data_IF_882482642702
#
_entry.id   IF_882482642702
#
_cell.length_a   1.000
_cell.length_b   1.000
_cell.length_c   1.000
_cell.angle_alpha   90.00
_cell.angle_beta   90.00
_cell.angle_gamma   90.00
#
_symmetry.space_group_name_H-M   'P 1'
#
loop_
_entity.id
_entity.type
_entity.pdbx_description
1 polymer ?
#
# COMPACT_ATOMS: atom_id res chain seq x y z
N UNK A 1 1.92 9.63 13.73
CA UNK A 1 1.64 9.82 12.34
C UNK A 1 0.82 9.71 11.61
N UNK A 2 -0.29 8.62 11.64
CA UNK A 2 -1.70 8.32 10.60
C UNK A 2 -2.50 9.75 10.75
N UNK A 3 -2.58 10.27 12.05
CA UNK A 3 -4.11 11.66 11.79
C UNK A 3 -3.14 12.61 10.78
N UNK A 4 -1.83 12.61 11.09
CA UNK A 4 -1.07 13.85 10.04
C UNK A 4 -1.25 13.31 8.34
N UNK A 5 -0.91 11.95 7.93
CA UNK A 5 -0.91 11.96 6.70
C UNK A 5 -2.75 12.10 5.92
N UNK A 6 -2.96 11.55 7.14
CA UNK A 6 -5.05 11.80 6.70
C UNK A 6 -5.36 13.45 6.37
N UNK A 7 -4.86 14.12 7.59
CA UNK A 7 -5.46 15.67 7.90
C UNK A 7 -4.67 16.21 6.09
N UNK A 8 -3.31 16.39 6.04
CA UNK A 8 -2.89 16.41 4.95
C UNK A 8 -3.24 16.21 3.76
N UNK A 9 -3.49 15.04 3.52
CA UNK A 9 -4.35 14.42 1.85
C UNK A 9 -5.41 14.96 2.06
N UNK A 10 -6.66 15.17 3.07
CA UNK A 10 -7.32 16.34 2.75
C UNK A 10 -7.10 17.34 2.33
N UNK A 11 -5.97 17.98 3.17
CA UNK A 11 -5.66 19.61 2.93
C UNK A 11 -5.23 19.89 1.64
N UNK A 12 -4.51 18.92 1.37
CA UNK A 12 -4.15 18.77 -0.41
C UNK A 12 -5.25 18.60 -1.72
N UNK A 13 -6.32 17.34 -1.48
CA UNK A 13 -7.08 17.47 -2.09
C UNK A 13 -7.85 18.41 -2.37
N UNK A 14 -8.24 19.56 -0.81
CA UNK A 14 -9.36 20.33 -1.47
C UNK A 14 -8.74 21.46 -1.69
N UNK A 15 -7.44 21.72 -2.13
CA UNK A 15 -6.58 22.63 -2.43
C UNK A 15 -5.85 22.53 -3.57
N UNK A 16 -6.46 21.67 -4.70
CA UNK A 16 -6.10 21.39 -5.96
C UNK A 16 -4.51 20.77 -5.84
N UNK A 17 -4.16 19.76 -4.99
CA UNK A 17 -2.94 19.00 -4.84
C UNK A 17 -1.60 19.69 -3.81
N UNK A 18 -2.12 21.23 -3.83
CA UNK A 18 -0.93 22.40 -3.23
C UNK A 18 -1.66 22.90 -2.10
N UNK A 19 -0.37 23.05 -1.19
CA UNK A 19 -0.67 24.21 0.53
C UNK A 19 0.40 25.51 0.37
N UNK A 20 -0.08 26.45 0.49
CA UNK A 20 1.19 27.23 0.84
C UNK A 20 1.66 26.75 2.32
N UNK A 21 3.32 27.71 2.24
CA UNK A 21 4.07 27.23 3.02
C UNK A 21 3.21 27.67 4.94
N UNK A 22 2.50 28.49 4.86
CA UNK A 22 1.45 29.13 6.28
C UNK A 22 0.25 27.85 6.17
N UNK A 23 -0.32 27.22 5.45
CA UNK A 23 -0.90 26.31 5.28
C UNK A 23 -0.76 25.08 5.85
N UNK A 24 0.55 24.41 5.00
CA UNK A 24 1.07 23.40 5.62
C UNK A 24 1.66 23.54 7.13
N UNK A 25 2.13 24.71 7.64
CA UNK A 25 2.82 24.78 8.73
C UNK A 25 1.63 24.77 9.79
N UNK A 26 0.68 25.66 10.28
CA UNK A 26 -0.67 25.65 10.40
C UNK A 26 -1.26 24.21 10.83
N UNK A 27 -1.28 23.01 9.75
CA UNK A 27 -1.80 21.28 10.24
C UNK A 27 -0.38 20.91 10.62
N UNK A 28 0.75 20.78 10.16
CA UNK A 28 1.67 20.50 11.07
C UNK A 28 2.02 20.90 12.31
N UNK A 29 1.62 22.12 12.47
CA UNK A 29 1.89 22.00 13.95
C UNK A 29 0.70 21.69 15.01
N UNK A 30 -0.22 21.21 14.90
CA UNK A 30 -0.69 20.20 15.76
C UNK A 30 -0.21 19.08 16.24
N UNK A 31 0.70 18.74 15.83
CA UNK A 31 1.02 17.30 15.33
C UNK A 31 2.77 17.17 15.79
N UNK A 32 3.34 18.41 15.77
CA UNK A 32 4.89 18.25 16.50
C UNK A 32 4.97 18.65 17.53
N UNK A 33 6.16 18.10 18.20
CA UNK A 33 6.54 18.51 20.11
C UNK A 33 7.54 19.24 19.99
N UNK A 34 7.98 19.12 21.21
CA UNK A 34 9.05 19.83 21.69
C UNK A 34 10.38 19.30 20.81
N UNK A 35 10.63 18.62 20.04
CA UNK A 35 11.92 17.56 19.81
C UNK A 35 11.59 17.54 18.28
N UNK A 36 10.86 17.88 17.65
CA UNK A 36 10.13 17.40 16.14
C UNK A 36 9.50 19.03 15.53
N UNK A 37 9.98 19.55 15.42
CA UNK A 37 9.55 21.20 14.36
C UNK A 37 9.69 20.84 12.82
N UNK A 38 8.92 21.68 12.08
CA UNK A 38 8.14 21.06 10.96
C UNK A 38 8.86 20.67 9.97
N UNK A 39 10.36 21.05 10.11
CA UNK A 39 11.21 20.31 9.42
C UNK A 39 11.44 18.97 9.37
N UNK A 40 11.46 18.81 10.95
CA UNK A 40 11.89 17.43 11.33
C UNK A 40 10.60 16.81 10.75
N UNK A 41 9.40 17.53 11.12
CA UNK A 41 8.49 16.58 10.91
C UNK A 41 8.52 16.13 8.90
N UNK A 42 8.28 17.29 8.01
CA UNK A 42 8.32 16.87 6.83
C UNK A 42 9.50 15.73 6.63
N UNK A 43 10.59 16.08 7.08
CA UNK A 43 11.39 14.79 6.66
C UNK A 43 11.04 13.35 7.09
N UNK A 44 10.13 13.56 8.25
CA UNK A 44 9.72 11.96 8.67
C UNK A 44 8.42 11.70 8.18
N UNK A 45 7.54 12.67 7.31
CA UNK A 45 6.72 12.40 6.23
C UNK A 45 7.31 11.62 4.69
N UNK A 46 8.65 12.04 4.66
CA UNK A 46 9.12 11.48 3.33
C UNK A 46 9.82 10.26 3.80
N UNK A 47 10.38 10.15 4.97
CA UNK A 47 10.78 8.90 5.08
C UNK A 47 9.79 7.34 5.21
N UNK A 48 9.04 7.94 5.81
CA UNK A 48 7.64 7.38 6.19
C UNK A 48 7.22 6.88 4.51
N UNK A 49 7.33 7.25 3.60
CA UNK A 49 6.68 7.21 1.95
C UNK A 49 5.88 7.93 2.15
N UNK A 50 5.40 8.97 2.97
CA UNK A 50 4.52 9.86 2.23
C UNK A 50 4.56 10.46 1.26
N UNK A 51 4.10 10.83 -0.31
CA UNK A 51 4.53 11.23 -1.09
C UNK A 51 4.18 12.93 -0.97
N UNK A 52 5.20 14.00 -0.55
CA UNK A 52 5.01 15.23 -0.12
C UNK A 52 6.69 15.99 -0.92
N UNK A 53 5.76 16.88 -1.22
CA UNK A 53 7.61 17.23 -2.17
C UNK A 53 7.22 19.32 -1.79
N UNK A 54 7.95 19.71 -1.22
CA UNK A 54 8.26 20.73 -1.50
C UNK A 54 8.91 21.94 -2.72
N UNK A 55 8.33 22.65 -2.88
CA UNK A 55 8.90 23.46 -4.24
C UNK A 55 8.81 25.05 -3.96
N UNK A 56 9.40 26.18 -5.03
CA UNK A 56 9.48 27.09 -4.45
C UNK A 56 8.10 28.05 -3.94
N UNK A 57 6.99 27.10 -4.02
CA UNK A 57 5.37 27.89 -4.01
C UNK A 57 5.12 27.22 -2.94
N UNK A 58 5.35 26.05 -1.62
CA UNK A 58 4.67 25.62 -1.08
C UNK A 58 5.08 24.27 -1.25
N UNK A 59 3.92 23.53 -0.61
CA UNK A 59 3.93 22.12 -0.71
C UNK A 59 2.80 21.49 -1.25
N UNK A 60 3.43 20.39 -2.26
CA UNK A 60 2.22 19.07 -2.76
C UNK A 60 2.05 17.97 -2.34
N UNK A 61 1.43 17.67 -3.03
CA UNK A 61 1.06 15.79 -3.25
C UNK A 61 1.65 15.24 -4.32
N UNK A 62 2.53 14.82 -4.38
CA UNK A 62 3.04 14.14 -5.85
C UNK A 62 1.93 13.39 -6.68
N UNK A 63 1.57 12.65 -5.99
CA UNK A 63 0.22 11.71 -6.29
C UNK A 63 -1.08 12.41 -7.06
N UNK A 64 -1.52 13.19 -6.50
CA UNK A 64 -2.11 14.41 -7.44
C UNK A 64 -1.57 14.83 -8.27
N UNK A 65 -0.41 14.72 -9.14
CA UNK A 65 0.13 15.34 -10.13
C UNK A 65 0.38 14.25 -11.29
N UNK A 66 0.88 13.22 -10.50
CA UNK A 66 1.72 12.36 -11.07
C UNK A 66 0.62 11.33 -12.08
N UNK A 67 0.79 11.08 -13.16
CA UNK A 67 -0.13 10.04 -14.49
C UNK A 67 -0.31 8.65 -13.39
N UNK A 68 -0.95 8.29 -13.33
CA UNK A 68 -1.50 6.89 -12.60
C UNK A 68 -0.40 5.31 -13.45
N UNK A 69 0.12 5.68 -14.56
CA UNK A 69 0.29 4.40 -14.79
C UNK A 69 2.19 4.88 -15.07
N UNK A 70 2.52 6.24 -14.66
CA UNK A 70 4.30 6.37 -14.25
C UNK A 70 3.94 6.08 -13.24
N UNK A 71 3.44 5.73 -12.24
CA UNK A 71 3.52 5.77 -10.54
C UNK A 71 4.19 3.79 -10.66
N UNK A 72 5.05 4.52 -9.71
CA UNK A 72 5.83 2.78 -8.78
C UNK A 72 4.48 2.20 -7.61
N UNK A 73 3.64 1.46 -7.41
CA UNK A 73 3.10 0.18 -7.30
C UNK A 73 3.63 -0.94 -6.45
N UNK A 74 3.98 -1.06 -5.04
CA UNK A 74 4.55 -2.02 -4.60
C UNK A 74 3.19 -3.03 -3.93
N UNK A 75 3.26 -3.86 -4.88
CA UNK A 75 2.66 -4.97 -4.63
C UNK A 75 3.00 -6.28 -3.62
N UNK A 76 2.49 -5.75 -2.14
CA UNK A 76 2.67 -6.89 -1.55
C UNK A 76 1.73 -7.52 -0.89
N UNK A 77 2.15 -8.87 -0.30
CA UNK A 77 1.21 -10.12 0.17
C UNK A 77 2.24 -10.47 1.70
N UNK A 78 1.54 -11.01 2.51
CA UNK A 78 2.41 -11.05 4.18
C UNK A 78 1.45 -12.71 4.43
N UNK A 79 2.35 -13.63 4.63
CA UNK A 79 2.06 -14.65 5.80
C UNK A 79 2.20 -14.61 7.46
N UNK A 80 1.65 -14.64 8.14
CA UNK A 80 1.72 -14.38 10.04
C UNK A 80 1.32 -15.71 9.99
N UNK A 81 2.09 -15.64 11.35
CA UNK A 81 2.27 -16.92 12.81
C UNK A 81 0.70 -16.63 13.11
N UNK A 82 -0.18 -15.68 12.68
CA UNK A 82 -2.01 -15.53 13.42
C UNK A 82 -2.27 -14.43 13.35
N UNK A 83 -3.92 -14.28 13.53
CA UNK A 83 -4.25 -13.54 12.70
C UNK A 83 -4.81 -11.91 13.44
N UNK A 84 -3.90 -11.60 14.55
CA UNK A 84 -3.70 -10.11 15.34
C UNK A 84 -2.24 -9.70 15.22
N UNK A 85 -1.80 -8.36 14.75
CA UNK A 85 -0.30 -7.77 14.97
C UNK A 85 -0.02 -7.55 16.14
N UNK A 86 -0.67 -7.81 16.94
CA UNK A 86 -0.40 -7.35 18.84
C UNK A 86 0.26 -8.50 19.20
N UNK A 87 -0.39 -9.73 18.83
CA UNK A 87 0.33 -11.09 19.45
C UNK A 87 0.97 -12.24 18.19
N UNK A 88 0.91 -11.87 17.15
CA UNK A 88 1.46 -12.42 15.82
C UNK A 88 2.52 -11.70 15.25
N UNK A 89 3.51 -12.20 13.73
CA UNK A 89 4.29 -11.96 13.46
C UNK A 89 4.28 -12.22 11.87
N UNK A 90 4.79 -11.02 11.34
CA UNK A 90 5.12 -11.87 9.88
C UNK A 90 6.01 -12.89 9.87
N UNK A 91 5.49 -14.19 8.91
CA UNK A 91 6.70 -14.74 8.68
C UNK A 91 7.20 -15.43 7.46
N UNK A 92 6.56 -14.42 6.14
CA UNK A 92 7.27 -14.08 5.02
C UNK A 92 6.77 -13.14 4.36
N UNK A 93 7.66 -12.65 3.46
CA UNK A 93 6.86 -11.46 2.72
C UNK A 93 7.14 -11.68 1.72
N UNK A 94 6.22 -11.28 0.62
CA UNK A 94 6.48 -11.30 -0.78
C UNK A 94 6.12 -9.76 -1.01
N UNK A 95 7.07 -9.10 -2.56
CA UNK A 95 6.61 -7.78 -2.80
C UNK A 95 7.00 -7.84 -4.51
N UNK A 96 6.21 -7.42 -5.18
CA UNK A 96 6.54 -7.15 -6.46
C UNK A 96 6.75 -5.14 -6.86
N UNK A 97 7.45 -4.33 -7.56
CA UNK A 97 7.45 -3.26 -7.86
C UNK A 97 7.16 -3.13 -9.56
N UNK A 98 5.49 -2.83 -9.37
CA UNK A 98 5.53 -2.44 -10.89
C UNK A 98 5.26 -1.06 -11.56
N UNK A 99 5.50 -0.59 -12.45
CA UNK A 99 5.51 0.51 -12.81
C UNK A 99 5.44 0.57 -14.76
N UNK A 100 5.04 1.42 -14.91
CA UNK A 100 4.45 1.72 -16.62
C UNK A 100 3.64 0.26 -17.20
N UNK A 101 2.97 -0.41 -15.82
CA UNK A 101 2.45 -1.80 -16.61
C UNK A 101 3.31 -2.98 -16.41
N UNK A 102 4.87 -2.80 -15.79
CA UNK A 102 5.56 -3.18 -16.01
C UNK A 102 5.81 -4.00 -14.54
N UNK A 103 6.40 -5.13 -14.57
CA UNK A 103 6.83 -5.26 -13.13
C UNK A 103 8.65 -5.60 -13.27
N UNK A 104 8.98 -4.48 -12.14
CA UNK A 104 10.57 -3.84 -12.35
C UNK A 104 11.35 -4.21 -11.46
N UNK A 105 11.11 -5.00 -10.23
CA UNK A 105 11.60 -5.63 -9.00
C UNK A 105 11.03 -6.56 -8.32
N UNK A 106 11.61 -7.46 -7.82
CA UNK A 106 10.40 -8.00 -6.68
C UNK A 106 11.56 -8.46 -5.21
N UNK A 107 10.94 -8.72 -4.18
CA UNK A 107 11.25 -8.79 -3.00
C UNK A 107 11.01 -10.44 -2.47
N UNK A 108 11.40 -10.81 -1.75
CA UNK A 108 10.67 -12.21 -1.10
C UNK A 108 11.42 -12.56 -0.15
N UNK A 109 11.03 -13.03 1.13
CA UNK A 109 11.72 -13.14 2.00
C UNK A 109 10.68 -14.40 3.47
N UNK A 110 11.44 -15.30 3.96
CA UNK A 110 11.06 -15.98 4.93
C UNK A 110 11.57 -14.77 6.47
N UNK A 111 11.09 -15.13 7.39
CA UNK A 111 11.16 -14.44 8.43
C UNK A 111 11.34 -15.18 9.84
N UNK A 112 12.26 -15.01 10.35
CA UNK A 112 12.78 -16.36 11.51
C UNK A 112 11.38 -16.22 12.38
N UNK A 113 11.12 -17.27 13.26
CA UNK A 113 10.03 -17.42 13.89
C UNK A 113 10.46 -18.88 15.19
N UNK A 114 9.68 -18.22 16.27
CA UNK A 114 10.17 -19.42 17.53
C UNK A 114 8.67 -20.29 17.28
N UNK A 115 7.63 -19.98 16.82
CA UNK A 115 6.69 -20.66 17.32
C UNK A 115 5.62 -20.57 15.74
N UNK A 116 5.17 -21.92 15.23
CA UNK A 116 4.36 -21.59 14.26
C UNK A 116 3.46 -22.80 14.48
N UNK A 117 1.99 -22.58 14.60
CA UNK A 117 1.04 -23.14 14.70
C UNK A 117 0.78 -23.95 13.33
N UNK A 118 0.20 -25.35 14.19
CA UNK A 118 0.13 -26.53 12.62
C UNK A 118 -0.80 -26.11 12.00
N UNK A 119 -1.96 -25.34 11.96
CA UNK A 119 -3.00 -24.75 11.56
C UNK A 119 -2.56 -23.72 10.61
N UNK A 120 -1.75 -22.94 10.46
CA UNK A 120 -0.81 -21.87 9.88
C UNK A 120 0.52 -22.66 8.54
N UNK A 121 0.72 -23.63 9.20
CA UNK A 121 1.46 -25.04 8.12
C UNK A 121 0.96 -25.45 7.30
N UNK A 122 -0.56 -25.76 7.64
CA UNK A 122 -1.64 -26.77 6.66
C UNK A 122 -2.16 -25.39 5.80
N UNK A 123 -2.51 -24.66 5.84
CA UNK A 123 -3.09 -23.18 4.71
C UNK A 123 -1.70 -22.65 4.12
N UNK A 124 -0.42 -22.10 4.87
CA UNK A 124 0.78 -21.51 4.09
C UNK A 124 1.73 -22.74 3.09
N UNK A 125 1.58 -23.58 3.47
CA UNK A 125 2.47 -24.76 3.56
C UNK A 125 4.23 -24.59 4.01
N UNK A 126 3.89 -23.46 4.77
CA UNK A 126 5.31 -23.11 5.70
C UNK A 126 5.70 -23.79 6.75
N UNK A 127 6.56 -24.78 6.54
CA UNK A 127 7.43 -25.52 7.89
C UNK A 127 8.22 -24.67 8.56
N UNK A 128 8.25 -25.19 10.10
CA UNK A 128 9.28 -24.89 11.37
C UNK A 128 10.76 -24.51 10.51
N UNK A 129 10.97 -25.72 9.60
CA UNK A 129 12.24 -25.44 9.04
C UNK A 129 12.31 -24.75 8.27
N UNK A 130 11.73 -23.78 7.50
CA UNK A 130 11.85 -22.88 7.03
C UNK A 130 11.94 -21.51 7.29
N UNK A 131 11.87 -21.50 9.12
CA UNK A 131 11.91 -20.11 9.33
C UNK A 131 13.49 -20.25 10.74
N UNK A 132 13.36 -21.53 10.97
CA UNK A 132 14.93 -21.51 11.83
C UNK A 132 15.80 -20.36 11.53
N UNK A 133 16.53 -20.76 10.35
CA UNK A 133 17.56 -19.56 9.95
C UNK A 133 17.14 -18.46 9.00
N UNK A 134 15.61 -18.22 8.99
CA UNK A 134 15.75 -17.00 8.30
C UNK A 134 16.05 -15.73 8.94
N UNK A 135 16.16 -14.77 7.81
CA UNK A 135 16.44 -13.37 8.59
C UNK A 135 15.84 -12.70 9.69
N UNK A 136 16.08 -12.16 10.35
CA UNK A 136 15.44 -11.17 11.31
C UNK A 136 14.53 -10.59 10.93
N UNK A 137 13.17 -10.34 11.87
CA UNK A 137 12.14 -9.51 11.82
C UNK A 137 12.44 -8.29 11.02
N UNK A 138 14.00 -7.54 12.09
CA UNK A 138 14.02 -6.19 11.71
C UNK A 138 15.20 -6.17 10.52
N UNK A 139 15.48 -7.47 10.07
CA UNK A 139 16.05 -7.01 8.94
C UNK A 139 15.38 -7.32 7.51
N UNK A 140 14.16 -8.23 7.54
CA UNK A 140 13.22 -8.18 6.45
C UNK A 140 12.48 -6.93 6.46
N UNK A 141 12.03 -6.59 7.63
CA UNK A 141 11.01 -5.36 7.49
C UNK A 141 11.78 -4.16 7.27
N UNK A 142 13.04 -3.97 7.74
CA UNK A 142 14.16 -2.89 6.90
C UNK A 142 14.60 -2.86 5.54
N UNK A 143 14.35 -3.84 5.24
CA UNK A 143 14.57 -4.12 3.76
C UNK A 143 13.55 -4.07 2.99
N UNK A 144 12.19 -4.22 3.32
CA UNK A 144 10.72 -3.85 2.61
C UNK A 144 10.60 -2.39 2.70
N UNK A 145 10.60 -1.82 3.73
CA UNK A 145 10.87 -0.62 4.07
C UNK A 145 11.60 0.32 2.92
N UNK A 146 12.88 -0.18 2.41
CA UNK A 146 13.63 0.50 1.68
C UNK A 146 12.86 0.25 0.05
N UNK A 147 12.73 -1.29 -0.35
CA UNK A 147 12.04 -1.62 -1.36
C UNK A 147 10.77 -0.62 -1.18
N UNK A 148 10.00 -0.74 -0.44
CA UNK A 148 8.30 -0.18 -0.40
C UNK A 148 8.90 1.67 -0.88
N UNK A 149 9.89 2.72 -0.43
CA UNK A 149 10.07 3.82 -0.69
C UNK A 149 9.18 4.55 -0.34
N UNK A 150 8.52 5.06 -1.64
CA UNK A 150 7.67 6.54 -1.78
C UNK A 150 6.72 5.69 -2.37
N UNK A 151 6.46 4.46 -2.76
CA UNK A 151 5.37 3.35 -4.10
C UNK A 151 4.25 3.69 -3.24
N UNK A 152 2.92 3.56 -3.68
CA UNK A 152 1.91 3.55 -3.53
C UNK A 152 1.95 1.55 -2.66
N UNK A 153 1.45 1.62 -1.75
CA UNK A 153 1.41 0.17 -0.80
C UNK A 153 -0.02 -0.36 -2.02
N UNK A 154 0.27 -1.75 -2.55
CA UNK A 154 -1.06 -2.34 -3.21
C UNK A 154 -0.42 -3.88 -1.94
N UNK A 155 -1.85 -4.18 -2.29
CA UNK A 155 -2.67 -6.04 -1.07
C UNK A 155 -3.83 -6.03 -1.85
N UNK A 156 -3.97 -7.31 -1.63
CA UNK A 156 -5.50 -7.82 -2.15
C UNK A 156 -6.04 -8.33 -0.72
N UNK A 157 -7.27 -7.06 -0.73
CA UNK A 157 -7.39 -6.91 0.88
C UNK A 157 -6.40 -6.26 1.87
N UNK A 158 -6.38 -5.02 1.18
CA UNK A 158 -5.04 -3.94 1.81
C UNK A 158 -5.08 -3.76 3.26
N UNK A 159 -6.17 -3.84 4.01
CA UNK A 159 -6.29 -3.40 5.50
C UNK A 159 -5.51 -4.56 6.46
N UNK A 160 -5.30 -5.90 5.84
CA UNK A 160 -4.96 -7.05 6.80
C UNK A 160 -3.17 -6.69 6.50
N UNK A 161 -2.88 -6.74 5.66
CA UNK A 161 -1.08 -6.21 5.03
C UNK A 161 -0.81 -5.11 6.04
N UNK A 162 -1.24 -4.07 5.47
CA UNK A 162 -1.07 -2.67 5.79
C UNK A 162 -0.89 -2.93 7.46
N UNK A 163 -2.31 -3.14 7.92
CA UNK A 163 -2.54 -3.55 9.75
C UNK A 163 -1.10 -3.98 10.37
N UNK A 164 -0.80 -5.14 9.69
CA UNK A 164 0.09 -6.23 10.42
C UNK A 164 1.34 -5.41 9.98
N UNK A 165 2.09 -4.85 8.69
CA UNK A 165 2.94 -4.03 8.13
C UNK A 165 3.35 -3.12 9.22
N UNK A 166 2.24 -2.29 9.16
CA UNK A 166 2.28 -1.16 9.94
C UNK A 166 2.52 -0.97 11.29
N UNK A 167 1.96 -1.69 12.33
CA UNK A 167 2.06 -2.08 13.47
C UNK A 167 3.30 -2.69 13.90
N UNK A 168 4.13 -3.61 13.05
CA UNK A 168 5.46 -4.28 13.01
C UNK A 168 6.54 -2.90 12.60
N UNK A 169 5.96 -1.90 11.62
CA UNK A 169 7.21 -1.14 11.58
C UNK A 169 7.52 0.00 12.73
N UNK A 170 5.94 0.37 13.04
CA UNK A 170 6.20 1.01 14.21
C UNK A 170 6.95 0.15 15.79
N UNK A 171 6.49 -0.79 16.00
CA UNK A 171 7.49 -1.53 17.02
C UNK A 171 8.93 -1.96 16.97
N UNK A 172 9.18 -1.66 15.63
CA UNK A 172 10.55 -2.08 15.30
C UNK A 172 11.37 -0.60 15.32
N UNK A 173 10.69 0.73 15.21
CA UNK A 173 11.18 1.84 14.95
C UNK A 173 11.51 2.32 13.71
N UNK A 174 11.03 2.00 12.43
CA UNK A 174 10.51 2.00 11.30
C UNK A 174 9.95 3.37 10.72
N UNK A 175 9.28 3.28 12.04
CA UNK A 175 7.66 4.90 11.32
C UNK A 175 6.57 3.99 10.79
N UNK A 176 5.65 4.91 10.79
CA UNK A 176 4.28 4.30 9.91
C UNK A 176 4.42 4.73 8.76
N UNK A 177 3.28 3.73 8.11
CA UNK A 177 3.56 4.14 6.85
C UNK A 177 3.13 5.05 6.25
N UNK A 178 3.59 6.11 5.39
CA UNK A 178 2.49 7.20 5.15
C UNK A 178 2.38 7.16 3.86
N UNK A 179 2.84 5.98 2.57
CA UNK A 179 2.36 5.34 1.49
C UNK A 179 1.21 5.41 1.22
N UNK A 180 0.83 5.73 0.27
CA UNK A 180 -0.64 6.09 -0.15
C UNK A 180 -0.84 4.54 -0.30
N UNK A 181 -1.90 3.93 -0.46
CA UNK A 181 -3.08 2.55 -0.20
C UNK A 181 -3.55 2.83 -0.74
N UNK A 182 -4.16 1.20 -1.88
CA UNK A 182 -4.51 0.65 -2.67
C UNK A 182 -5.36 -0.63 -2.45
N UNK A 183 -6.71 -0.80 -2.26
CA UNK A 183 -7.10 -2.44 -2.45
C UNK A 183 -7.16 -2.31 -3.51
N UNK A 184 -6.78 -3.90 -4.06
CA UNK A 184 -7.29 -4.36 -5.49
C UNK A 184 -8.42 -4.76 -5.40
N UNK A 185 -9.09 -5.28 -4.36
CA UNK A 185 -10.54 -5.95 -3.96
C UNK A 185 -11.40 -4.64 -4.71
N UNK A 186 -11.22 -3.43 -3.96
CA UNK A 186 -11.52 -2.48 -3.91
C UNK A 186 -11.55 -1.71 -5.05
N UNK A 187 -10.58 -1.52 -6.40
CA UNK A 187 -10.78 -1.61 -7.69
C UNK A 187 -11.41 -2.45 -8.83
N UNK A 188 -10.99 -3.95 -7.85
CA UNK A 188 -11.58 -5.06 -8.81
C UNK A 188 -12.99 -4.67 -8.69
N UNK A 189 -14.08 -4.45 -7.88
CA UNK A 189 -15.55 -4.14 -7.61
C UNK A 189 -15.80 -3.05 -8.46
N UNK A 190 -15.02 -1.85 -8.83
CA UNK A 190 -14.81 -0.73 -9.76
C UNK A 190 -14.80 -1.15 -11.21
N UNK A 191 -14.45 -2.46 -11.73
CA UNK A 191 -14.11 -2.18 -13.10
C UNK A 191 -14.11 -3.60 -13.56
N UNK A 192 -14.49 -4.72 -12.78
CA UNK A 192 -14.33 -6.04 -12.94
C UNK A 192 -15.59 -6.52 -13.00
N UNK A 193 -17.16 -7.08 -13.79
CA UNK A 193 -17.95 -7.99 -12.97
C UNK A 193 -17.72 -9.24 -12.52
N UNK A 194 -17.64 -9.30 -11.06
CA UNK A 194 -17.33 -10.66 -10.94
C UNK A 194 -18.29 -11.05 -9.23
N UNK A 195 -18.94 -12.48 -9.62
CA UNK A 195 -19.48 -12.27 -7.75
C UNK A 195 -19.16 -12.59 -6.55
N UNK A 196 -17.64 -13.12 -6.81
CA UNK A 196 -16.78 -12.53 -5.55
C UNK A 196 -15.70 -12.44 -6.04
N UNK A 197 -14.58 -11.65 -5.37
CA UNK A 197 -13.30 -10.93 -5.36
C UNK A 197 -12.23 -11.62 -4.71
N UNK A 198 -12.28 -12.58 -4.55
CA UNK A 198 -11.06 -13.35 -3.44
C UNK A 198 -9.85 -13.72 -4.98
N UNK A 199 -8.83 -13.61 -4.11
CA UNK A 199 -7.39 -13.61 -5.27
C UNK A 199 -7.52 -15.08 -5.78
N UNK A 200 -7.46 -16.16 -5.19
CA UNK A 200 -7.75 -17.36 -6.15
C UNK A 200 -9.33 -17.50 -6.97
N UNK A 201 -10.26 -16.97 -6.30
CA UNK A 201 -11.23 -17.15 -7.57
C UNK A 201 -11.34 -15.97 -8.65
N UNK A 202 -10.87 -15.05 -8.13
CA UNK A 202 -10.21 -14.13 -9.44
C UNK A 202 -8.84 -14.18 -10.66
N UNK A 203 -8.11 -15.13 -9.93
CA UNK A 203 -7.16 -16.11 -10.48
C UNK A 203 -7.18 -16.90 -11.67
N UNK A 204 -8.29 -17.75 -11.40
CA UNK A 204 -8.88 -18.55 -12.28
C UNK A 204 -9.96 -18.34 -12.92
N UNK A 205 -11.21 -17.27 -12.81
CA UNK A 205 -12.01 -16.15 -13.62
C UNK A 205 -11.35 -15.25 -14.64
N UNK A 206 -10.09 -14.68 -14.50
CA UNK A 206 -9.61 -13.99 -15.08
C UNK A 206 -8.38 -14.76 -16.23
N UNK A 207 -8.13 -16.19 -15.67
CA UNK A 207 -7.34 -16.80 -16.53
C UNK A 207 -5.90 -16.18 -16.17
N UNK A 208 -5.78 -15.79 -15.14
CA UNK A 208 -4.38 -14.85 -14.32
C UNK A 208 -3.21 -16.11 -14.74
N UNK A 209 -3.31 -17.20 -14.64
CA UNK A 209 -2.56 -18.62 -14.75
C UNK A 209 -1.39 -18.46 -14.04
N UNK A 210 -1.37 -17.54 -12.58
CA UNK A 210 -0.37 -17.59 -11.12
C UNK A 210 -0.37 -19.42 -10.97
N UNK A 211 0.12 -19.89 -10.47
CA UNK A 211 0.40 -21.25 -9.37
C UNK A 211 -0.23 -20.84 -8.15
N UNK A 212 -1.09 -21.15 -7.38
CA UNK A 212 -1.81 -21.26 -6.16
C UNK A 212 -1.11 -21.98 -5.27
N UNK A 213 -0.31 -20.95 -4.56
CA UNK A 213 0.50 -21.97 -3.64
C UNK A 213 0.21 -21.51 -2.28
N UNK A 214 -0.38 -20.42 -1.64
CA UNK A 214 -0.60 -19.90 -0.82
C UNK A 214 0.98 -19.17 -0.33
N UNK A 215 1.69 -18.36 -0.75
CA UNK A 215 3.34 -18.09 -0.83
C UNK A 215 2.57 -16.42 -1.03
N UNK A 216 3.57 -15.49 0.17
CA UNK A 216 3.27 -14.16 -0.66
C UNK A 216 3.96 -14.21 -1.74
N UNK A 217 5.05 -14.46 -1.95
CA UNK A 217 5.65 -13.56 -3.42
C UNK A 217 4.34 -14.02 -4.93
N UNK A 218 4.03 -15.35 -4.64
CA UNK A 218 2.90 -16.09 -5.36
C UNK A 218 2.06 -14.93 -5.68
N UNK A 219 1.19 -14.67 -4.44
CA UNK A 219 -0.16 -13.79 -4.24
C UNK A 219 0.20 -12.24 -4.49
N UNK A 220 1.42 -12.34 -4.13
CA UNK A 220 1.82 -10.45 -4.60
C UNK A 220 1.81 -10.41 -5.64
N UNK A 221 2.50 -11.48 -7.00
CA UNK A 221 2.84 -11.62 -8.30
C UNK A 221 1.06 -11.94 -8.84
N UNK A 222 0.67 -12.37 -8.32
CA UNK A 222 -1.02 -13.03 -8.98
C UNK A 222 -2.04 -11.42 -8.55
N UNK A 223 -1.16 -10.67 -7.33
CA UNK A 223 -2.61 -9.21 -7.60
C UNK A 223 -1.70 -8.30 -8.99
N UNK A 224 -0.24 -8.54 -8.97
CA UNK A 224 0.43 -7.68 -9.92
C UNK A 224 -0.58 -7.77 -10.84
N UNK A 225 -0.65 -8.87 -11.72
CA UNK A 225 -1.56 -9.42 -12.86
C UNK A 225 -2.46 -8.81 -12.49
N UNK A 226 -3.06 -8.59 -11.63
CA UNK A 226 -4.84 -8.74 -11.66
C UNK A 226 -4.62 -7.40 -11.71
N UNK A 227 -4.06 -6.15 -11.19
CA UNK A 227 -3.67 -4.89 -11.40
C UNK A 227 -3.79 -4.73 -12.71
N UNK A 228 -3.00 -5.08 -13.74
CA UNK A 228 -2.54 -5.05 -15.11
C UNK A 228 -3.87 -4.93 -16.06
N UNK A 229 -5.12 -6.04 -15.11
CA UNK A 229 -6.16 -5.71 -16.19
C UNK A 229 -7.02 -4.92 -15.50
N UNK A 230 -6.77 -4.99 -14.60
CA UNK A 230 -8.02 -3.59 -13.75
C UNK A 230 -7.62 -2.26 -14.45
N UNK A 231 -6.30 -1.91 -14.54
CA UNK A 231 -5.98 -0.86 -15.31
C UNK A 231 -5.80 -0.61 -16.50
N UNK A 232 -6.35 -1.90 -17.29
CA UNK A 232 -7.05 -1.96 -18.47
C UNK A 232 -8.23 -1.52 -18.60
N UNK A 233 -9.44 -1.67 -17.70
CA UNK A 233 -10.58 -1.66 -17.76
C UNK A 233 -11.06 0.29 -16.63
N UNK A 234 -10.22 0.57 -16.08
CA UNK A 234 -9.76 2.35 -15.59
C UNK A 234 -11.07 3.12 -16.84
N UNK A 235 -12.02 3.61 -16.34
CA UNK A 235 -12.77 4.97 -17.10
C UNK A 235 -11.61 6.32 -17.36
N UNK A 236 -11.58 6.62 -18.82
CA UNK A 236 -10.86 7.77 -19.26
C UNK A 236 -10.55 8.97 -18.64
N UNK A 237 -11.42 9.45 -17.54
CA UNK A 237 -11.20 9.97 -16.55
C UNK A 237 -10.52 9.78 -15.28
N UNK A 238 -10.02 8.73 -15.31
CA UNK A 238 -8.36 8.54 -13.90
C UNK A 238 -7.46 8.97 -15.30
N UNK A 239 -7.04 10.05 -14.37
CA UNK A 239 -5.48 10.63 -15.03
C UNK A 239 -4.47 10.60 -14.24
N UNK A 240 -4.71 10.46 -12.97
CA UNK A 240 -3.53 10.97 -12.18
C UNK A 240 -3.71 9.54 -10.51
N UNK A 241 -2.80 9.14 -10.28
CA UNK A 241 -2.48 8.81 -9.00
C UNK A 241 -3.46 8.80 -8.38
N UNK A 242 -3.78 10.12 -7.78
CA UNK A 242 -4.79 10.49 -6.92
C UNK A 242 -6.33 10.44 -7.19
N UNK A 243 -6.34 10.74 -8.57
CA UNK A 243 -7.88 10.32 -9.13
C UNK A 243 -8.05 8.29 -8.92
N UNK A 244 -7.21 7.83 -9.08
CA UNK A 244 -7.06 6.62 -8.99
C UNK A 244 -7.59 6.00 -7.67
N UNK A 245 -6.54 6.56 -6.52
CA UNK A 245 -7.15 5.87 -5.14
C UNK A 245 -8.25 6.64 -4.85
N UNK A 246 -9.26 8.13 -4.83
CA UNK A 246 -10.42 8.42 -5.16
C UNK A 246 -11.05 7.19 -5.63
N UNK A 247 -11.11 7.30 -6.62
CA UNK A 247 -11.93 6.03 -7.69
C UNK A 247 -11.49 4.75 -6.74
N UNK A 248 -10.78 4.26 -6.16
CA UNK A 248 -10.83 3.09 -5.50
C UNK A 248 -11.57 2.91 -4.14
N UNK A 249 -12.23 4.02 -3.75
CA UNK A 249 -12.58 3.86 -2.27
C UNK A 249 -14.44 4.86 -2.41
N UNK A 250 -14.37 5.69 -3.39
CA UNK A 250 -15.14 6.48 -3.71
C UNK A 250 -17.20 5.74 -3.60
N UNK A 251 -18.00 6.46 -2.27
CA UNK A 251 -19.39 6.05 -2.09
C UNK A 251 -20.17 5.47 -3.73
N UNK A 252 -20.97 5.07 -3.67
CA UNK A 252 -22.12 5.01 -4.62
C UNK A 252 -22.72 6.80 -5.34
N UNK A 253 -22.93 7.54 -4.06
CA UNK A 253 -23.50 8.79 -4.06
C UNK A 253 -22.58 9.78 -4.63
N UNK A 254 -21.02 9.37 -4.65
CA UNK A 254 -20.40 10.38 -5.16
C UNK A 254 -20.42 10.30 -6.01
N UNK A 255 -20.54 8.76 -6.85
CA UNK A 255 -20.87 8.48 -8.53
C UNK A 255 -21.57 9.18 -9.03
N UNK A 256 -23.23 9.59 -9.07
CA UNK A 256 -23.72 9.87 -9.40
C UNK A 256 -23.64 11.58 -9.30
N UNK A 257 -23.22 12.38 -8.44
CA UNK A 257 -22.77 13.59 -8.76
C UNK A 257 -21.52 13.72 -9.84
N UNK A 258 -20.75 13.11 -9.73
CA UNK A 258 -19.44 13.45 -10.66
C UNK A 258 -19.46 12.97 -11.62
N UNK A 259 -20.40 12.08 -12.34
CA UNK A 259 -21.22 11.92 -13.57
C UNK A 259 -22.13 12.93 -14.03
N UNK A 260 -22.89 13.56 -13.22
CA UNK A 260 -23.66 14.83 -13.34
C UNK A 260 -23.20 16.09 -13.84
N UNK A 261 -21.25 16.37 -12.89
CA UNK A 261 -20.86 17.39 -13.55
C UNK A 261 -20.29 17.48 -14.99
N UNK A 262 -19.92 16.41 -15.35
CA UNK A 262 -19.34 16.07 -16.65
C UNK A 262 -19.87 15.88 -18.08
N UNK A 263 -21.27 15.77 -17.66
CA UNK A 263 -22.43 16.02 -18.60
C UNK A 263 -23.29 17.11 -18.84
#
# INVERSE_FOLDING_TARGET
MQKVYEELTSAFRRNQGRLSPASYERIVTKYTTLFEDSETLFLLLQASGYPIVEDENGFYLETYFKPYDEQRYCVIDIETNGSKPESAQVIEVGAVMVQNGEIIDHYESFVECTFLPEYISKITGIVPEDLIDAPSRLTVLSQLRLFLDDAVFVAHNANFDYGFLNHSFDRFGLGSIGNQKLCSIDLARRTIESERYGLAHLNEFLEIGTPVHHRAYSDALTTAKLLAIIFKNLPESIKTTDDLLRFSISSRKERTQNKALIS
#
